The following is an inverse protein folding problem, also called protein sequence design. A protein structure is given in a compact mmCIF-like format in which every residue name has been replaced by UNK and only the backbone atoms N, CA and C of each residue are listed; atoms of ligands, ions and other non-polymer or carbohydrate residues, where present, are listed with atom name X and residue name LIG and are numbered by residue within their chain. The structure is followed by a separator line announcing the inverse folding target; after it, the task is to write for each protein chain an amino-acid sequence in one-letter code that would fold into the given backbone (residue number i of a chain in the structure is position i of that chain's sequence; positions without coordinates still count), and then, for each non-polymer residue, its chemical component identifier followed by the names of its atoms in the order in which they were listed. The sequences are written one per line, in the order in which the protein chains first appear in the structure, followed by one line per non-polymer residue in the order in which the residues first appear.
data_IF_737265549488
#
_entry.id   IF_737265549488
#
_cell.length_a   1.000
_cell.length_b   1.000
_cell.length_c   1.000
_cell.angle_alpha   90.00
_cell.angle_beta   90.00
_cell.angle_gamma   90.00
#
_symmetry.space_group_name_H-M   'P 1'
#
loop_
_entity.id
_entity.type
_entity.pdbx_description
1 polymer ?
#
# COMPACT_ATOMS: atom_id res chain seq x y z
N UNK A 1 5.71 24.11 49.14
CA UNK A 1 6.24 22.35 49.17
C UNK A 1 6.07 22.45 47.51
N UNK A 2 7.22 22.96 46.92
CA UNK A 2 7.81 22.71 45.81
C UNK A 2 7.67 21.75 44.68
N UNK A 3 7.04 21.53 43.26
CA UNK A 3 6.92 20.52 42.32
C UNK A 3 8.60 21.21 41.90
N UNK A 4 9.01 19.93 41.70
CA UNK A 4 10.36 19.92 40.94
C UNK A 4 10.20 20.48 39.57
N UNK A 5 10.69 21.40 38.70
CA UNK A 5 11.03 21.87 38.02
C UNK A 5 11.96 20.21 36.71
N UNK A 6 11.48 19.78 36.15
CA UNK A 6 12.27 18.83 35.64
C UNK A 6 13.17 19.18 34.63
N UNK A 7 14.46 18.72 34.68
CA UNK A 7 15.76 18.91 33.42
C UNK A 7 15.18 19.39 31.90
N UNK A 8 15.88 19.63 31.23
CA UNK A 8 16.02 19.71 29.62
C UNK A 8 16.19 18.14 28.89
N UNK A 9 17.00 17.38 29.88
CA UNK A 9 17.45 16.27 29.52
C UNK A 9 16.51 14.94 29.68
N UNK A 10 15.40 15.34 30.49
CA UNK A 10 14.31 14.50 30.75
C UNK A 10 13.29 14.22 29.65
N UNK A 11 13.33 15.40 28.80
CA UNK A 11 12.35 14.84 27.32
C UNK A 11 13.12 14.21 26.51
N UNK A 12 14.39 13.93 26.65
CA UNK A 12 15.04 13.19 25.42
C UNK A 12 15.28 11.21 26.00
N UNK A 13 14.93 11.81 27.26
CA UNK A 13 15.32 10.63 27.60
C UNK A 13 14.32 9.29 28.08
N UNK A 14 13.39 9.76 27.89
CA UNK A 14 12.42 9.38 27.25
C UNK A 14 11.44 8.35 26.43
N UNK A 15 12.32 8.37 25.41
CA UNK A 15 12.02 7.46 23.76
C UNK A 15 13.47 6.71 23.79
N UNK A 16 14.57 6.17 24.35
CA UNK A 16 15.30 5.50 24.66
C UNK A 16 15.35 4.36 24.95
N UNK A 17 14.81 3.06 25.51
CA UNK A 17 15.13 1.57 26.16
C UNK A 17 13.85 0.74 26.38
N UNK A 18 12.96 0.31 26.07
CA UNK A 18 12.90 -1.35 25.98
C UNK A 18 13.30 -2.13 24.52
N UNK A 19 14.08 -2.71 23.89
CA UNK A 19 13.88 -3.64 23.51
C UNK A 19 15.28 -4.30 24.06
N UNK A 20 14.77 -5.07 25.30
CA UNK A 20 15.69 -6.36 26.11
C UNK A 20 15.05 -7.33 25.09
N UNK A 21 16.62 -7.77 24.26
CA UNK A 21 16.37 -9.16 23.83
C UNK A 21 16.10 -10.41 25.34
N UNK A 22 15.33 -11.34 24.65
CA UNK A 22 14.81 -12.64 25.29
C UNK A 22 14.89 -13.68 24.25
N UNK A 23 15.81 -13.96 23.77
CA UNK A 23 16.00 -15.36 23.35
C UNK A 23 14.92 -16.62 23.81
N UNK A 24 14.04 -17.13 23.32
CA UNK A 24 14.22 -18.52 23.74
C UNK A 24 14.76 -19.53 22.95
N UNK A 25 15.69 -19.75 23.37
CA UNK A 25 15.99 -21.38 22.13
C UNK A 25 14.94 -22.55 22.33
N UNK A 26 13.99 -22.89 21.38
CA UNK A 26 13.13 -23.91 20.68
C UNK A 26 13.90 -24.55 20.37
N UNK A 27 14.13 -25.60 20.84
CA UNK A 27 14.59 -27.30 20.51
C UNK A 27 13.44 -28.17 19.52
N UNK A 28 14.49 -28.01 18.15
CA UNK A 28 13.38 -29.39 17.48
C UNK A 28 13.89 -30.60 17.90
N UNK A 29 13.04 -31.03 18.26
CA UNK A 29 13.22 -32.40 18.63
C UNK A 29 12.02 -32.94 18.19
N UNK A 30 12.76 -33.30 17.06
CA UNK A 30 11.58 -34.33 15.96
C UNK A 30 11.97 -35.52 16.48
N UNK A 31 10.72 -36.48 17.18
CA UNK A 31 10.65 -37.59 16.64
C UNK A 31 8.85 -38.47 16.75
N UNK A 32 8.69 -39.35 16.09
CA UNK A 32 8.21 -40.46 16.59
C UNK A 32 6.69 -40.65 16.03
N UNK A 33 6.04 -40.77 14.83
CA UNK A 33 5.07 -41.70 14.65
C UNK A 33 3.48 -41.98 15.18
N UNK A 34 2.52 -42.28 13.73
CA UNK A 34 1.78 -42.74 14.09
C UNK A 34 0.37 -42.02 15.13
N UNK A 35 -0.61 -42.47 14.94
CA UNK A 35 -1.94 -43.18 14.49
C UNK A 35 -3.02 -42.74 13.65
N UNK A 36 -3.64 -43.70 12.60
CA UNK A 36 -4.85 -43.30 12.57
C UNK A 36 -5.77 -42.98 13.96
N UNK A 37 -7.29 -42.80 13.77
CA UNK A 37 -8.57 -43.82 13.79
C UNK A 37 -9.65 -42.72 13.25
N UNK A 38 -10.24 -43.15 12.59
CA UNK A 38 -12.12 -42.79 11.90
C UNK A 38 -13.23 -43.21 13.27
N UNK A 39 -13.86 -42.60 13.05
CA UNK A 39 -15.20 -43.05 13.07
C UNK A 39 -16.39 -42.18 13.71
N UNK A 40 -17.39 -41.45 13.20
CA UNK A 40 -19.04 -41.89 14.19
C UNK A 40 -19.59 -40.81 15.08
N UNK A 41 -20.26 -39.98 14.64
CA UNK A 41 -21.52 -39.43 14.71
C UNK A 41 -22.23 -40.28 16.71
N UNK A 42 -22.62 -39.16 17.23
CA UNK A 42 -24.21 -39.47 17.78
C UNK A 42 -25.00 -37.84 18.28
N UNK A 43 -25.91 -37.65 17.76
CA UNK A 43 -26.43 -36.55 18.09
C UNK A 43 -27.69 -36.55 19.15
N UNK A 44 -28.58 -36.09 20.39
CA UNK A 44 -29.98 -35.82 20.50
C UNK A 44 -29.57 -35.21 21.96
N UNK A 45 -30.98 -34.57 22.38
CA UNK A 45 -31.82 -34.02 21.95
C UNK A 45 -32.48 -32.68 22.75
N UNK A 46 -33.15 -31.58 22.66
CA UNK A 46 -34.26 -31.28 23.38
C UNK A 46 -34.04 -30.03 23.71
N UNK A 47 -34.85 -28.54 24.11
CA UNK A 47 -36.17 -28.88 23.79
C UNK A 47 -36.73 -26.92 22.89
N UNK A 48 -37.77 -27.14 22.38
CA UNK A 48 -38.36 -26.02 21.66
C UNK A 48 -39.32 -25.29 22.86
N UNK A 49 -39.29 -24.30 22.70
CA UNK A 49 -40.86 -24.06 22.71
C UNK A 49 -40.92 -22.06 21.69
N UNK A 50 -41.98 -22.72 21.06
CA UNK A 50 -42.48 -21.93 19.96
C UNK A 50 -43.27 -20.42 20.70
N UNK A 51 -43.41 -19.35 20.17
CA UNK A 51 -44.71 -18.78 19.25
C UNK A 51 -44.82 -17.42 18.57
N UNK A 52 -44.57 -17.44 17.03
CA UNK A 52 -45.31 -16.83 16.62
C UNK A 52 -45.48 -15.20 16.00
N UNK A 53 -44.59 -15.00 14.57
CA UNK A 53 -45.40 -14.48 13.52
C UNK A 53 -45.66 -12.96 13.59
N UNK A 54 -44.63 -11.80 12.85
CA UNK A 54 -45.39 -11.75 11.43
C UNK A 54 -44.13 -10.15 11.51
N UNK A 55 -44.10 -9.74 10.21
CA UNK A 55 -43.93 -9.11 9.45
C UNK A 55 -42.24 -8.49 9.32
N UNK A 56 -41.70 -8.43 7.86
CA UNK A 56 -41.22 -7.59 7.17
C UNK A 56 -40.25 -6.15 8.05
N UNK A 57 -38.56 -6.14 7.70
CA UNK A 57 -38.19 -4.99 7.63
C UNK A 57 -36.73 -5.50 7.54
N UNK A 58 -36.06 -4.63 6.51
CA UNK A 58 -34.92 -4.30 5.91
C UNK A 58 -34.10 -4.42 7.06
N UNK A 59 -32.44 -5.73 7.05
CA UNK A 59 -31.77 -5.76 7.35
C UNK A 59 -30.18 -5.23 6.57
N UNK A 60 -30.42 -3.63 6.44
CA UNK A 60 -28.82 -3.06 6.36
C UNK A 60 -28.30 -3.55 7.30
N UNK A 61 -27.40 -4.73 7.52
CA UNK A 61 -26.36 -5.10 8.06
C UNK A 61 -25.22 -3.98 8.28
N UNK A 62 -24.54 -3.87 9.43
CA UNK A 62 -23.51 -2.45 9.76
C UNK A 62 -22.06 -2.84 9.25
N UNK A 63 -21.93 -2.05 8.08
CA UNK A 63 -20.60 -2.34 7.73
C UNK A 63 -19.43 -2.12 8.45
N UNK A 64 -18.81 -2.91 8.93
CA UNK A 64 -17.10 -2.64 9.01
C UNK A 64 -16.33 -1.91 8.02
N UNK A 65 -15.67 -0.79 8.59
CA UNK A 65 -15.03 0.32 7.88
C UNK A 65 -13.68 -0.28 7.32
N UNK A 66 -12.99 -1.95 7.32
CA UNK A 66 -12.71 -2.56 6.52
C UNK A 66 -13.17 -3.12 5.22
N UNK A 67 -14.25 -3.41 5.17
CA UNK A 67 -15.29 -3.70 3.82
C UNK A 67 -15.34 -2.31 3.16
N UNK A 68 -15.41 -1.46 3.04
CA UNK A 68 -15.18 0.07 2.15
C UNK A 68 -14.10 -0.32 1.06
N UNK A 69 -12.52 -0.71 1.57
CA UNK A 69 -11.84 -0.57 0.90
C UNK A 69 -11.80 -1.59 -0.41
N UNK A 70 -12.17 -2.88 -0.24
CA UNK A 70 -12.59 -4.09 -0.72
C UNK A 70 -13.56 -4.30 -1.65
N UNK A 71 -14.12 -3.15 -1.22
CA UNK A 71 -15.26 -2.58 -2.76
C UNK A 71 -14.73 -1.98 -3.92
N UNK A 72 -13.76 -0.93 -3.33
CA UNK A 72 -12.95 -0.29 -4.60
C UNK A 72 -12.43 -1.20 -5.95
N UNK A 73 -12.22 -2.64 -5.55
CA UNK A 73 -11.42 -3.61 -6.41
C UNK A 73 -12.75 -4.65 -7.08
N UNK A 74 -14.13 -4.48 -7.05
CA UNK A 74 -14.98 -4.78 -7.86
C UNK A 74 -15.17 -4.79 -8.87
N UNK A 75 -15.06 -5.53 -9.91
CA UNK A 75 -15.41 -5.41 -11.52
C UNK A 75 -15.97 -4.90 -11.58
N UNK A 76 -17.73 -5.11 -11.23
CA UNK A 76 -18.55 -4.33 -11.38
C UNK A 76 -18.68 -2.86 -11.83
N UNK A 77 -17.57 -2.27 -11.34
CA UNK A 77 -17.63 -0.32 -11.29
C UNK A 77 -17.18 -0.43 -12.88
N UNK A 78 -16.85 -1.62 -13.40
CA UNK A 78 -16.43 -1.28 -15.07
C UNK A 78 -17.31 -1.27 -15.93
N UNK A 79 -18.91 -2.05 -15.47
CA UNK A 79 -20.22 -1.94 -16.13
C UNK A 79 -21.25 -0.97 -15.89
N UNK A 80 -21.70 -0.56 -16.22
CA UNK A 80 -22.97 0.94 -16.30
C UNK A 80 -24.42 -0.07 -17.18
N UNK A 81 -25.09 0.70 -16.48
CA UNK A 81 -26.36 -0.01 -16.80
C UNK A 81 -27.34 1.02 -17.88
N UNK A 82 -27.55 0.16 -19.34
CA UNK A 82 -28.43 1.30 -19.96
C UNK A 82 -29.21 0.48 -20.67
N UNK A 83 -30.71 1.34 -20.84
CA UNK A 83 -31.66 0.22 -21.60
C UNK A 83 -31.99 -1.59 -21.40
N UNK A 84 -32.07 -1.30 -20.42
CA UNK A 84 -32.07 -2.68 -19.77
C UNK A 84 -31.54 -3.57 -19.69
N UNK A 85 -29.92 -3.50 -19.97
CA UNK A 85 -28.76 -4.37 -20.08
C UNK A 85 -27.46 -3.70 -19.42
N UNK A 86 -27.08 -5.03 -18.48
CA UNK A 86 -25.31 -4.06 -18.69
C UNK A 86 -24.45 -3.84 -19.44
N UNK A 87 -23.56 -3.35 -19.70
CA UNK A 87 -22.13 -3.25 -20.78
C UNK A 87 -21.31 -2.64 -19.75
N UNK A 88 -20.43 -3.80 -20.38
CA UNK A 88 -18.78 -3.42 -19.64
C UNK A 88 -18.27 -1.91 -20.70
N UNK A 89 -18.29 -0.72 -19.99
CA UNK A 89 -17.38 0.45 -19.73
C UNK A 89 -16.20 0.28 -19.90
N UNK A 90 -15.52 -0.07 -20.42
CA UNK A 90 -13.77 0.15 -20.00
C UNK A 90 -13.35 1.32 -20.14
N UNK A 91 -12.88 2.58 -19.46
CA UNK A 91 -12.34 3.73 -19.41
C UNK A 91 -10.57 3.00 -19.40
N UNK A 92 -9.78 3.99 -19.98
CA UNK A 92 -8.20 3.10 -20.19
C UNK A 92 -7.83 3.08 -18.58
N UNK A 93 -8.24 1.95 -18.06
CA UNK A 93 -7.45 1.59 -17.06
C UNK A 93 -5.89 1.48 -17.21
N UNK A 94 -5.11 2.15 -15.53
CA UNK A 94 -3.85 2.16 -15.59
C UNK A 94 -3.38 0.53 -15.51
N UNK A 95 -2.01 0.19 -15.62
CA UNK A 95 -2.10 -1.29 -15.26
C UNK A 95 -1.95 -1.80 -13.50
N UNK A 96 -1.77 -0.60 -12.45
CA UNK A 96 -1.63 -0.65 -11.29
C UNK A 96 -3.43 -1.30 -11.10
N UNK A 97 -4.66 -0.49 -12.06
CA UNK A 97 -5.55 -0.83 -11.47
C UNK A 97 -5.94 -2.11 -11.89
N UNK A 98 -5.52 -2.82 -13.17
CA UNK A 98 -5.65 -4.00 -13.65
C UNK A 98 -5.40 -5.14 -12.61
N UNK A 99 -3.94 -4.78 -12.30
CA UNK A 99 -3.29 -5.89 -11.41
C UNK A 99 -4.43 -5.63 -10.13
N UNK A 100 -4.62 -4.61 -9.48
CA UNK A 100 -5.21 -4.88 -8.34
C UNK A 100 -6.55 -5.83 -8.62
N UNK A 101 -7.11 -5.62 -9.73
CA UNK A 101 -8.87 -5.99 -10.19
C UNK A 101 -8.48 -7.93 -10.44
N UNK A 102 -7.32 -8.06 -10.82
CA UNK A 102 -6.87 -9.46 -11.09
C UNK A 102 -6.69 -10.07 -9.27
N UNK A 103 -5.86 -9.36 -8.97
CA UNK A 103 -5.41 -10.13 -7.55
C UNK A 103 -5.94 -9.91 -6.15
N UNK A 104 -7.06 -8.98 -5.90
CA UNK A 104 -7.21 -8.31 -4.77
C UNK A 104 -8.63 -8.61 -5.07
N UNK A 105 -9.11 -9.17 -6.14
CA UNK A 105 -11.08 -8.81 -6.48
C UNK A 105 -11.54 -9.87 -4.62
N UNK A 106 -12.44 -8.64 -4.36
CA UNK A 106 -13.72 -9.08 -3.28
C UNK A 106 -14.16 -10.70 -3.90
N UNK A 107 -13.90 -11.68 -2.75
CA UNK A 107 -14.36 -12.88 -2.88
C UNK A 107 -15.69 -12.67 -1.81
N UNK A 108 -17.25 -13.50 -2.23
CA UNK A 108 -17.66 -13.45 -1.23
C UNK A 108 -17.50 -14.49 -0.18
N UNK A 109 -17.79 -14.19 1.10
CA UNK A 109 -17.62 -14.84 2.17
C UNK A 109 -18.32 -16.05 2.38
N UNK A 110 -17.35 -17.42 3.01
CA UNK A 110 -17.93 -18.97 3.11
C UNK A 110 -19.75 -18.73 3.37
N UNK A 111 -20.21 -18.34 4.13
CA UNK A 111 -21.21 -18.23 4.16
C UNK A 111 -22.69 -17.36 3.50
N UNK A 112 -22.19 -17.08 2.43
CA UNK A 112 -23.26 -16.14 1.42
C UNK A 112 -23.83 -16.76 0.69
N UNK A 113 -25.01 -16.64 0.75
CA UNK A 113 -25.59 -16.83 -0.05
C UNK A 113 -25.96 -16.47 -1.45
N UNK A 114 -25.48 -18.09 -2.41
CA UNK A 114 -25.65 -17.54 -3.53
C UNK A 114 -26.62 -17.10 -4.46
N UNK A 115 -26.97 -16.22 -5.46
CA UNK A 115 -28.40 -16.61 -6.12
C UNK A 115 -28.63 -18.26 -6.72
N UNK A 116 -29.54 -17.99 -7.46
CA UNK A 116 -29.91 -19.03 -8.01
C UNK A 116 -31.00 -18.92 -8.64
N UNK A 117 -30.97 -20.08 -9.82
CA UNK A 117 -32.02 -20.52 -10.84
C UNK A 117 -33.24 -21.69 -10.77
N UNK A 118 -34.43 -21.35 -11.21
CA UNK A 118 -35.27 -22.81 -11.14
C UNK A 118 -35.07 -23.67 -12.59
N UNK A 119 -34.57 -24.92 -12.43
CA UNK A 119 -34.62 -25.39 -13.78
C UNK A 119 -35.89 -26.39 -13.62
N UNK A 120 -36.48 -26.82 -14.79
CA UNK A 120 -37.44 -27.59 -15.02
C UNK A 120 -37.31 -29.16 -15.29
N UNK A 121 -37.66 -30.56 -14.36
CA UNK A 121 -36.98 -31.66 -14.38
C UNK A 121 -38.08 -32.29 -15.06
N UNK A 122 -39.74 -32.16 -15.08
CA UNK A 122 -40.62 -33.28 -15.87
C UNK A 122 -41.13 -31.80 -16.54
N UNK A 123 -41.74 -32.65 -18.35
CA UNK A 123 -42.47 -32.29 -19.30
C UNK A 123 -43.64 -32.34 -18.44
N UNK A 124 -44.26 -31.35 -18.41
CA UNK A 124 -45.83 -31.36 -17.59
C UNK A 124 -46.99 -32.50 -18.42
N UNK A 125 -46.95 -34.14 -18.36
CA UNK A 125 -48.69 -34.64 -18.55
C UNK A 125 -48.74 -34.92 -17.09
N UNK A 126 -49.45 -34.10 -16.72
CA UNK A 126 -50.28 -34.13 -15.30
C UNK A 126 -49.49 -34.47 -14.69
N UNK A 127 -50.02 -33.13 -13.34
CA UNK A 127 -49.61 -32.81 -12.08
C UNK A 127 -48.23 -32.87 -11.86
N UNK A 128 -47.97 -31.31 -11.35
CA UNK A 128 -46.63 -30.87 -10.39
C UNK A 128 -45.70 -30.29 -11.21
N UNK A 129 -45.16 -29.58 -11.73
CA UNK A 129 -44.00 -29.22 -12.21
C UNK A 129 -42.63 -29.28 -11.18
N UNK A 130 -42.06 -30.26 -11.31
CA UNK A 130 -41.24 -30.37 -10.47
C UNK A 130 -39.49 -29.40 -11.31
N UNK A 131 -39.44 -28.52 -10.17
CA UNK A 131 -38.65 -28.05 -10.57
C UNK A 131 -36.89 -28.43 -9.81
N UNK A 132 -36.26 -28.00 -10.09
CA UNK A 132 -35.02 -27.94 -9.34
C UNK A 132 -33.87 -26.45 -9.58
N UNK A 133 -33.98 -26.00 -8.01
CA UNK A 133 -33.24 -24.63 -8.11
C UNK A 133 -31.45 -25.62 -8.27
N UNK A 134 -30.74 -24.63 -9.05
CA UNK A 134 -29.01 -24.70 -9.45
C UNK A 134 -28.61 -23.06 -9.25
N UNK A 135 -27.80 -23.37 -8.21
CA UNK A 135 -27.05 -22.21 -7.09
C UNK A 135 -26.08 -22.15 -7.79
N UNK A 136 -25.74 -20.57 -7.98
CA UNK A 136 -24.27 -20.27 -8.27
C UNK A 136 -23.64 -20.83 -6.77
N UNK A 137 -21.89 -21.35 -7.04
CA UNK A 137 -21.40 -21.97 -5.54
C UNK A 137 -20.25 -21.51 -6.24
N UNK A 138 -19.12 -21.27 -4.71
CA UNK A 138 -17.77 -21.18 -4.93
C UNK A 138 -16.84 -21.91 -6.25
N UNK A 139 -17.13 -23.25 -5.98
CA UNK A 139 -16.76 -23.86 -7.00
C UNK A 139 -17.24 -23.51 -8.50
N UNK A 140 -17.77 -22.11 -8.95
CA UNK A 140 -17.93 -22.17 -10.30
C UNK A 140 -17.11 -20.63 -9.89
N UNK A 141 -16.86 -20.16 -8.74
CA UNK A 141 -15.71 -19.25 -9.45
C UNK A 141 -13.75 -19.04 -8.50
N UNK A 142 -13.83 -20.62 -7.91
CA UNK A 142 -12.25 -20.82 -7.73
C UNK A 142 -11.81 -21.84 -8.53
N UNK A 143 -10.09 -22.06 -8.15
CA UNK A 143 -9.72 -23.18 -8.75
C UNK A 143 -9.72 -23.25 -9.96
N UNK A 144 -10.14 -23.99 -10.80
CA UNK A 144 -9.82 -24.31 -12.52
C UNK A 144 -10.97 -22.80 -13.00
N UNK A 145 -11.62 -21.81 -12.20
CA UNK A 145 -12.71 -21.39 -12.55
C UNK A 145 -12.24 -20.44 -12.32
N UNK A 146 -11.35 -19.64 -11.75
CA UNK A 146 -10.70 -18.36 -10.65
C UNK A 146 -10.84 -17.62 -11.73
N UNK A 147 -10.67 -17.49 -12.83
CA UNK A 147 -11.35 -16.40 -13.90
C UNK A 147 -12.51 -15.63 -13.68
N UNK A 148 -13.86 -16.81 -13.11
CA UNK A 148 -14.56 -16.41 -13.25
C UNK A 148 -15.20 -15.48 -11.40
N UNK A 149 -15.39 -14.04 -11.73
CA UNK A 149 -15.82 -13.63 -9.99
C UNK A 149 -17.59 -13.15 -10.11
N UNK A 150 -17.61 -12.79 -9.02
CA UNK A 150 -19.46 -12.46 -9.11
C UNK A 150 -19.15 -10.79 -8.33
N UNK A 151 -19.50 -10.22 -8.52
CA UNK A 151 -19.81 -8.58 -8.59
C UNK A 151 -20.86 -8.78 -7.78
N UNK A 152 -20.87 -8.13 -6.67
CA UNK A 152 -22.05 -7.76 -5.85
C UNK A 152 -23.16 -6.28 -6.51
N UNK A 153 -22.47 -5.53 -7.05
CA UNK A 153 -22.82 -4.41 -7.59
C UNK A 153 -23.73 -4.69 -8.71
N UNK A 154 -23.08 -5.46 -9.55
CA UNK A 154 -24.24 -6.00 -10.77
C UNK A 154 -24.73 -7.47 -10.58
N UNK A 155 -24.46 -7.67 -9.30
CA UNK A 155 -25.41 -9.08 -9.01
C UNK A 155 -25.29 -10.27 -10.23
N UNK A 156 -23.62 -10.33 -10.77
CA UNK A 156 -23.78 -11.43 -12.02
C UNK A 156 -22.21 -11.78 -12.29
N UNK A 157 -21.76 -13.06 -12.47
CA UNK A 157 -20.88 -13.27 -12.88
C UNK A 157 -20.06 -12.88 -13.91
N UNK A 158 -18.97 -12.57 -14.29
CA UNK A 158 -17.86 -11.75 -15.06
C UNK A 158 -16.82 -12.62 -15.25
N UNK A 159 -15.85 -12.80 -16.22
CA UNK A 159 -14.32 -13.37 -16.39
C UNK A 159 -14.16 -11.87 -16.36
N UNK A 160 -13.43 -12.27 -16.00
CA UNK A 160 -12.39 -11.07 -15.42
C UNK A 160 -11.15 -11.05 -16.50
N UNK A 161 -10.72 -11.98 -16.88
CA UNK A 161 -9.34 -12.02 -17.97
C UNK A 161 -10.19 -11.91 -19.18
N UNK A 162 -11.27 -12.15 -19.67
CA UNK A 162 -11.95 -11.76 -21.15
C UNK A 162 -12.51 -10.08 -20.77
N UNK A 163 -12.82 -9.66 -19.76
CA UNK A 163 -13.42 -8.11 -19.12
C UNK A 163 -12.43 -7.30 -19.62
N UNK A 164 -11.01 -7.77 -19.53
CA UNK A 164 -9.67 -6.50 -19.40
C UNK A 164 -8.86 -7.02 -20.25
N UNK A 165 -8.84 -8.14 -21.08
CA UNK A 165 -7.78 -8.21 -22.18
C UNK A 165 -8.44 -8.51 -23.42
N UNK A 166 -9.76 -9.10 -23.35
CA UNK A 166 -10.60 -9.12 -24.85
C UNK A 166 -10.96 -7.73 -25.35
N UNK A 167 -10.83 -8.19 -27.23
CA UNK A 167 -11.38 -7.04 -27.66
C UNK A 167 -13.40 -7.20 -27.85
N UNK A 168 -13.87 -5.92 -28.40
CA UNK A 168 -15.24 -5.72 -27.75
C UNK A 168 -16.08 -7.23 -28.85
N UNK A 169 -15.27 -7.43 -30.04
CA UNK A 169 -15.25 -7.85 -31.00
C UNK A 169 -14.23 -9.06 -31.58
N UNK A 170 -14.52 -10.76 -31.48
CA UNK A 170 -14.41 -11.76 -31.72
C UNK A 170 -14.27 -12.38 -32.76
N UNK A 171 -13.66 -12.71 -34.19
CA UNK A 171 -13.88 -13.15 -35.09
C UNK A 171 -14.44 -15.22 -34.79
N UNK A 172 -15.84 -15.36 -34.94
CA UNK A 172 -16.46 -16.50 -34.80
C UNK A 172 -15.40 -17.42 -35.80
N UNK A 173 -15.95 -19.04 -35.57
CA UNK A 173 -15.11 -20.35 -36.67
C UNK A 173 -15.75 -19.59 -37.55
N UNK A 174 -16.08 -18.67 -38.34
CA UNK A 174 -16.78 -18.84 -39.63
C UNK A 174 -15.83 -17.20 -40.09
N UNK A 175 -14.95 -16.58 -39.45
CA UNK A 175 -14.47 -15.46 -39.81
C UNK A 175 -15.15 -14.32 -39.96
N UNK A 176 -16.51 -14.32 -38.81
CA UNK A 176 -16.96 -13.06 -39.19
C UNK A 176 -16.89 -12.93 -37.53
N UNK A 177 -16.63 -11.13 -36.96
CA UNK A 177 -16.93 -10.49 -36.10
C UNK A 177 -17.62 -10.64 -35.40
N UNK A 178 -18.37 -11.28 -34.19
CA UNK A 178 -19.19 -11.54 -33.55
C UNK A 178 -19.00 -10.28 -32.23
N UNK A 179 -20.13 -9.93 -31.36
CA UNK A 179 -19.64 -9.13 -30.19
C UNK A 179 -19.46 -10.47 -29.34
N UNK A 180 -18.65 -9.81 -28.28
CA UNK A 180 -18.32 -11.15 -26.97
C UNK A 180 -19.77 -11.03 -25.80
N UNK A 181 -20.51 -11.68 -25.80
CA UNK A 181 -21.68 -11.28 -25.19
C UNK A 181 -21.61 -12.14 -23.41
N UNK A 182 -21.86 -13.21 -23.44
CA UNK A 182 -21.95 -13.64 -22.19
C UNK A 182 -20.84 -13.49 -20.97
N UNK A 183 -21.11 -13.26 -19.73
CA UNK A 183 -19.71 -13.31 -19.18
C UNK A 183 -18.77 -12.28 -19.39
N UNK A 184 -18.84 -11.11 -20.52
CA UNK A 184 -17.74 -9.99 -21.22
C UNK A 184 -18.46 -8.61 -21.18
N UNK A 185 -19.21 -8.61 -22.04
CA UNK A 185 -19.99 -7.40 -22.43
C UNK A 185 -20.93 -7.41 -21.30
N UNK A 186 -21.57 -8.51 -21.11
CA UNK A 186 -23.10 -8.77 -20.37
C UNK A 186 -22.54 -9.85 -18.62
N UNK A 187 -22.83 -9.36 -17.59
CA UNK A 187 -22.72 -10.15 -16.53
C UNK A 187 -23.54 -11.41 -16.81
N UNK A 188 -22.93 -12.68 -16.36
CA UNK A 188 -24.11 -13.70 -16.46
C UNK A 188 -25.00 -13.81 -14.83
N UNK A 189 -26.17 -13.96 -15.08
CA UNK A 189 -27.30 -13.73 -14.61
C UNK A 189 -28.04 -15.17 -14.36
N UNK A 190 -27.89 -15.55 -15.53
CA UNK A 190 -28.93 -17.21 -15.52
C UNK A 190 -28.28 -18.08 -15.17
N UNK A 191 -28.54 -18.24 -13.89
CA UNK A 191 -27.41 -19.26 -12.72
C UNK A 191 -28.53 -20.84 -12.99
N UNK A 192 -29.01 -21.03 -14.05
CA UNK A 192 -29.93 -22.38 -13.76
C UNK A 192 -29.43 -22.93 -15.16
N UNK A 193 -28.20 -22.62 -15.63
CA UNK A 193 -27.06 -22.93 -17.11
C UNK A 193 -25.51 -22.70 -17.18
N UNK A 194 -25.64 -22.27 -15.38
CA UNK A 194 -24.15 -21.76 -15.17
C UNK A 194 -23.31 -22.88 -15.37
N UNK A 195 -23.43 -24.20 -14.72
CA UNK A 195 -22.27 -25.60 -14.88
C UNK A 195 -21.74 -25.42 -16.55
N UNK A 196 -22.21 -25.62 -17.43
CA UNK A 196 -22.58 -25.76 -18.59
C UNK A 196 -21.88 -24.63 -19.52
N UNK A 197 -22.69 -23.12 -18.94
CA UNK A 197 -22.13 -21.94 -20.07
C UNK A 197 -20.83 -21.71 -19.22
N UNK A 198 -20.03 -21.85 -18.50
CA UNK A 198 -18.60 -21.52 -17.24
C UNK A 198 -17.88 -22.60 -18.63
N UNK A 199 -17.87 -23.72 -18.18
CA UNK A 199 -17.69 -25.00 -19.20
C UNK A 199 -17.34 -24.31 -20.64
N UNK A 200 -18.29 -24.31 -21.45
CA UNK A 200 -18.07 -24.00 -22.61
C UNK A 200 -17.52 -22.71 -22.72
N UNK A 201 -17.95 -21.40 -21.97
CA UNK A 201 -16.62 -20.49 -22.51
C UNK A 201 -15.67 -20.51 -21.83
N UNK A 202 -14.92 -21.16 -21.20
CA UNK A 202 -13.11 -21.87 -20.94
C UNK A 202 -12.86 -22.56 -22.26
N UNK A 203 -13.55 -23.24 -22.47
CA UNK A 203 -12.79 -23.70 -24.03
C UNK A 203 -12.65 -22.81 -25.29
N UNK A 204 -13.55 -21.67 -25.24
CA UNK A 204 -13.41 -21.25 -26.34
C UNK A 204 -11.94 -19.43 -26.70
N UNK A 205 -11.45 -19.69 -27.65
CA UNK A 205 -10.21 -19.34 -28.17
C UNK A 205 -9.74 -17.89 -27.42
N UNK A 206 -10.85 -16.82 -27.83
CA UNK A 206 -10.50 -15.56 -27.28
C UNK A 206 -10.27 -15.86 -25.97
N UNK A 207 -11.31 -17.09 -24.84
CA UNK A 207 -10.57 -16.86 -23.73
C UNK A 207 -9.36 -17.54 -23.06
N UNK A 208 -8.97 -18.42 -23.93
CA UNK A 208 -7.57 -18.71 -24.01
C UNK A 208 -6.47 -18.04 -23.94
N UNK A 209 -6.81 -16.54 -25.44
CA UNK A 209 -6.13 -15.91 -25.92
C UNK A 209 -6.09 -14.55 -24.65
N UNK A 210 -6.89 -14.35 -23.91
CA UNK A 210 -7.12 -13.57 -22.87
C UNK A 210 -6.54 -13.89 -21.86
N UNK A 211 -6.63 -15.21 -21.50
CA UNK A 211 -5.81 -15.85 -20.27
C UNK A 211 -4.37 -16.14 -20.58
N UNK A 212 -3.64 -15.76 -21.80
CA UNK A 212 -2.35 -16.21 -22.16
C UNK A 212 -1.97 -14.24 -21.64
N UNK A 213 -2.60 -12.99 -22.22
CA UNK A 213 -2.44 -12.09 -22.13
C UNK A 213 -2.57 -11.90 -20.35
N UNK A 214 -3.52 -11.92 -19.77
CA UNK A 214 -3.22 -11.68 -18.48
C UNK A 214 -1.99 -12.48 -17.72
N UNK A 215 -1.78 -13.75 -17.74
CA UNK A 215 -1.03 -14.52 -17.19
C UNK A 215 0.58 -13.78 -17.44
N UNK A 216 0.89 -13.53 -18.84
CA UNK A 216 2.05 -12.52 -19.14
C UNK A 216 2.08 -11.20 -18.68
N UNK A 217 0.84 -10.52 -18.85
CA UNK A 217 0.64 -9.33 -18.08
C UNK A 217 1.14 -9.31 -16.46
N UNK A 218 0.84 -10.63 -15.74
CA UNK A 218 0.99 -10.58 -14.21
C UNK A 218 2.55 -11.16 -13.57
N UNK A 219 2.67 -12.12 -14.90
CA UNK A 219 4.27 -12.61 -14.93
C UNK A 219 5.33 -11.04 -15.36
N UNK A 220 4.70 -10.28 -16.22
CA UNK A 220 5.45 -8.90 -16.50
C UNK A 220 5.10 -7.51 -15.20
N UNK A 221 4.42 -7.58 -14.47
CA UNK A 221 4.02 -6.97 -13.54
C UNK A 221 4.55 -7.27 -12.31
N UNK A 222 5.07 -8.80 -12.21
CA UNK A 222 5.79 -9.33 -11.17
C UNK A 222 7.14 -9.55 -11.39
N UNK A 223 7.51 -9.82 -12.47
CA UNK A 223 8.88 -10.11 -13.00
C UNK A 223 10.00 -9.06 -14.21
N UNK A 224 9.14 -8.45 -15.07
CA UNK A 224 9.66 -7.48 -16.07
C UNK A 224 9.20 -6.04 -14.69
N UNK A 225 10.91 -6.04 -14.46
CA UNK A 225 11.72 -4.69 -14.71
C UNK A 225 11.41 -3.83 -16.19
N UNK A 226 10.20 -3.55 -16.06
CA UNK A 226 9.76 -2.23 -17.65
C UNK A 226 11.09 -1.26 -17.52
N UNK A 227 11.51 -1.25 -18.66
CA UNK A 227 12.71 -0.55 -18.80
C UNK A 227 12.06 1.07 -17.73
N UNK A 228 10.94 1.38 -17.40
CA UNK A 228 10.32 2.24 -16.94
C UNK A 228 10.12 2.18 -15.38
N UNK A 229 9.82 0.97 -14.80
CA UNK A 229 10.11 0.64 -14.00
C UNK A 229 11.68 0.64 -13.20
N UNK A 230 13.09 -0.04 -14.34
CA UNK A 230 14.09 -0.04 -13.39
C UNK A 230 14.88 1.35 -13.62
N UNK A 231 14.23 2.22 -14.76
CA UNK A 231 14.68 3.66 -14.74
C UNK A 231 14.01 4.04 -13.29
N UNK A 232 12.87 4.14 -12.56
CA UNK A 232 12.30 4.60 -11.29
C UNK A 232 12.73 3.61 -10.30
N UNK A 233 13.36 2.57 -10.25
CA UNK A 233 13.95 2.19 -9.85
C UNK A 233 15.71 2.55 -9.06
N UNK A 234 16.20 2.52 -10.49
CA UNK A 234 17.69 3.34 -10.21
C UNK A 234 17.81 4.64 -10.12
N UNK A 235 16.59 5.34 -9.85
CA UNK A 235 16.54 6.49 -9.88
C UNK A 235 16.23 6.49 -8.17
N UNK A 236 15.34 5.74 -8.01
CA UNK A 236 14.91 6.09 -6.45
C UNK A 236 16.19 5.46 -5.47
N UNK A 237 17.39 4.68 -5.63
CA UNK A 237 18.26 3.92 -5.51
C UNK A 237 19.45 5.45 -5.41
N UNK A 238 19.46 6.34 -6.10
CA UNK A 238 20.08 7.02 -6.69
C UNK A 238 19.35 8.50 -5.18
N UNK A 239 18.36 8.74 -5.29
CA UNK A 239 17.78 9.32 -4.38
C UNK A 239 18.19 8.73 -2.83
N UNK A 240 17.55 7.75 -2.66
CA UNK A 240 18.41 7.08 -1.25
C UNK A 240 20.15 7.39 -0.99
N UNK A 241 20.62 7.29 -2.27
CA UNK A 241 22.08 7.27 -2.02
C UNK A 241 22.11 9.01 -1.27
N UNK A 242 21.50 9.56 -2.40
CA UNK A 242 21.79 11.29 -2.22
C UNK A 242 21.22 11.71 -0.77
N UNK A 243 19.90 10.89 -0.30
CA UNK A 243 19.92 10.86 1.32
C UNK A 243 20.89 10.88 2.05
N UNK A 244 21.60 9.63 1.91
CA UNK A 244 22.34 9.16 2.88
C UNK A 244 23.94 9.73 2.57
N UNK A 245 24.16 10.34 1.54
CA UNK A 245 25.02 11.44 1.91
C UNK A 245 25.22 13.09 2.29
N UNK A 246 23.58 13.46 2.57
CA UNK A 246 23.50 13.84 3.04
C UNK A 246 23.31 14.53 4.71
N UNK A 247 22.81 12.92 5.43
CA UNK A 247 22.49 12.79 6.73
C UNK A 247 23.76 12.77 7.53
N UNK A 248 25.20 12.97 7.26
CA UNK A 248 26.65 13.55 7.87
C UNK A 248 26.39 14.81 8.10
N UNK A 249 26.47 15.20 6.72
CA UNK A 249 26.49 16.71 6.54
C UNK A 249 25.51 17.60 7.47
N UNK A 250 24.30 17.25 7.74
CA UNK A 250 23.01 17.80 7.85
C UNK A 250 23.19 17.87 9.43
N UNK A 251 23.82 16.43 10.07
CA UNK A 251 23.50 15.94 11.38
C UNK A 251 25.11 17.12 11.90
N UNK A 252 26.18 17.59 10.94
CA UNK A 252 27.25 18.09 11.52
C UNK A 252 26.78 20.00 11.72
N UNK A 253 25.97 20.06 10.81
CA UNK A 253 25.12 21.38 11.08
C UNK A 253 24.43 21.77 12.20
N UNK A 254 23.37 20.49 12.34
CA UNK A 254 22.25 20.65 13.74
C UNK A 254 23.44 20.41 15.25
N UNK A 255 25.12 19.86 14.86
CA UNK A 255 26.02 19.40 16.12
C UNK A 255 26.10 20.93 16.00
N UNK A 256 26.61 22.07 15.31
CA UNK A 256 27.25 23.52 15.64
C UNK A 256 26.24 24.06 16.43
N UNK A 257 25.13 23.96 15.40
CA UNK A 257 23.76 24.91 16.38
C UNK A 257 23.40 24.57 17.18
N UNK A 258 23.10 23.42 18.25
CA UNK A 258 22.95 22.50 19.35
C UNK A 258 24.20 23.18 20.33
N UNK A 259 25.24 23.28 19.92
CA UNK A 259 27.00 23.42 21.10
C UNK A 259 27.03 25.13 20.80
N UNK A 260 26.40 25.49 19.78
CA UNK A 260 26.82 27.24 19.86
C UNK A 260 28.28 27.43 18.85
N UNK A 261 28.46 26.50 18.27
CA UNK A 261 29.94 26.54 17.51
C UNK A 261 29.68 27.04 16.61
N UNK A 262 30.46 28.34 16.00
CA UNK A 262 30.15 28.67 14.87
C UNK A 262 30.84 27.80 13.44
N UNK A 263 29.85 27.65 12.55
CA UNK A 263 30.36 26.46 11.38
C UNK A 263 31.31 27.38 10.24
N UNK A 264 31.61 29.30 10.37
CA UNK A 264 32.57 29.50 9.39
C UNK A 264 33.90 29.44 10.17
N UNK A 265 35.17 29.86 9.59
CA UNK A 265 36.82 29.84 10.63
C UNK A 265 37.33 30.48 9.36
N UNK A 266 38.57 29.74 9.26
CA UNK A 266 39.54 30.57 8.33
C UNK A 266 39.45 30.57 6.99
N UNK A 267 39.10 29.63 6.52
CA UNK A 267 39.03 28.95 4.93
C UNK A 267 37.60 28.02 4.83
N UNK A 268 36.84 28.27 4.34
CA UNK A 268 35.80 27.47 3.76
C UNK A 268 35.70 27.18 2.83
N UNK A 269 36.11 27.12 1.78
CA UNK A 269 36.17 26.70 0.37
C UNK A 269 37.77 25.53 0.18
N UNK A 270 37.39 25.11 -0.91
CA UNK A 270 38.27 24.06 -1.89
C UNK A 270 37.84 22.58 -1.57
N UNK A 271 38.96 21.58 -2.06
CA UNK A 271 38.23 20.23 -1.75
C UNK A 271 38.76 19.66 0.16
N UNK A 272 37.95 19.14 0.64
CA UNK A 272 37.73 18.68 1.45
C UNK A 272 38.89 17.71 1.44
N UNK A 273 40.45 17.64 2.65
CA UNK A 273 41.60 17.03 2.80
C UNK A 273 41.12 17.03 4.13
N UNK A 274 41.20 15.83 4.64
CA UNK A 274 41.12 15.34 6.05
C UNK A 274 42.49 16.16 7.02
N UNK A 275 43.73 15.48 6.03
CA UNK A 275 45.07 15.70 6.74
C UNK A 275 45.42 17.41 7.38
N UNK A 276 44.83 18.50 6.16
CA UNK A 276 44.54 19.80 6.42
C UNK A 276 44.08 20.44 7.26
N UNK A 277 42.43 19.99 6.80
CA UNK A 277 41.39 20.17 7.41
C UNK A 277 41.55 19.66 8.62
N UNK A 278 41.81 18.88 9.43
CA UNK A 278 41.98 18.72 10.92
C UNK A 278 42.86 19.30 11.69
N UNK A 279 43.96 19.40 10.36
CA UNK A 279 45.01 21.29 11.40
C UNK A 279 44.34 22.11 11.78
N UNK A 280 43.35 22.87 11.72
CA UNK A 280 43.07 23.81 11.90
C UNK A 280 42.86 24.66 11.29
N UNK A 281 43.13 24.79 9.96
CA UNK A 281 43.53 26.21 9.13
C UNK A 281 42.05 26.04 8.23
N UNK A 282 41.39 25.08 8.45
CA UNK A 282 39.83 25.17 8.35
C UNK A 282 38.89 25.60 9.24
N UNK A 283 37.28 25.90 8.38
CA UNK A 283 36.42 26.49 9.16
C UNK A 283 35.60 25.31 9.79
N UNK A 284 35.15 25.51 11.16
CA UNK A 284 34.78 24.48 11.92
C UNK A 284 33.93 23.40 11.11
N UNK A 285 33.08 23.64 10.57
CA UNK A 285 32.27 22.72 9.87
C UNK A 285 33.30 21.98 9.39
N UNK A 286 33.98 22.09 8.45
CA UNK A 286 35.21 21.25 7.46
C UNK A 286 35.77 20.45 8.31
N UNK A 287 35.98 20.95 9.75
CA UNK A 287 37.46 20.37 10.45
C UNK A 287 36.43 18.98 11.23
N UNK A 288 35.27 19.44 11.43
CA UNK A 288 34.04 18.25 12.11
C UNK A 288 33.95 17.39 11.10
N UNK A 289 33.60 17.36 9.35
CA UNK A 289 33.07 16.72 8.72
C UNK A 289 34.46 15.74 8.35
N UNK A 290 35.84 16.26 8.57
CA UNK A 290 37.05 15.37 8.05
C UNK A 290 37.62 14.55 9.59
N UNK A 291 37.00 14.92 10.63
CA UNK A 291 37.16 13.83 11.91
C UNK A 291 36.12 13.23 11.84
N UNK A 292 35.13 12.97 11.23
CA UNK A 292 33.92 12.03 11.40
C UNK A 292 34.31 10.25 9.79
N UNK A 293 35.11 11.27 9.06
CA UNK A 293 36.04 10.85 7.96
C UNK A 293 37.19 9.84 8.69
N UNK A 294 37.72 10.37 9.40
CA UNK A 294 38.77 9.76 10.46
C UNK A 294 38.59 8.98 11.52
N UNK A 295 37.56 9.48 11.84
CA UNK A 295 36.63 8.54 12.98
C UNK A 295 35.70 6.89 12.28
N UNK A 296 36.42 7.17 11.01
CA UNK A 296 35.61 5.69 10.68
C UNK A 296 34.23 5.63 9.70
N UNK A 297 33.90 7.23 8.88
CA UNK A 297 32.53 7.20 8.40
C UNK A 297 33.26 7.21 6.94
N UNK A 298 33.07 6.04 6.69
CA UNK A 298 33.47 5.53 5.30
C UNK A 298 32.46 5.89 4.25
N UNK A 299 31.22 6.01 4.30
CA UNK A 299 30.34 6.23 3.42
C UNK A 299 30.55 7.88 3.23
N UNK A 300 30.87 8.34 4.52
CA UNK A 300 31.23 10.19 3.83
C UNK A 300 32.80 9.75 3.14
N UNK A 301 33.51 9.36 3.26
CA UNK A 301 34.67 9.20 3.17
C UNK A 301 34.51 9.13 1.48
N UNK A 302 33.90 7.90 0.60
CA UNK A 302 33.75 7.82 -0.23
C UNK A 302 33.13 8.39 -1.56
N UNK A 303 31.62 9.29 -0.58
CA UNK A 303 31.68 10.52 -1.07
C UNK A 303 32.16 11.58 -1.39
N UNK A 304 33.00 12.01 -0.64
CA UNK A 304 33.37 13.37 -0.89
C UNK A 304 34.49 13.22 -1.43
N UNK A 305 35.10 11.63 -2.19
CA UNK A 305 36.30 11.51 -2.76
C UNK A 305 35.73 11.14 -4.59
N UNK A 306 34.50 10.44 -4.26
CA UNK A 306 33.93 9.95 -5.82
C UNK A 306 33.11 11.43 -6.06
N UNK A 307 32.76 12.21 -5.30
CA UNK A 307 31.67 13.08 -5.64
C UNK A 307 32.66 14.46 -6.51
N UNK A 308 31.60 14.84 -8.15
CA UNK A 308 32.44 15.97 -8.34
C UNK A 308 32.45 17.25 -7.88
N UNK A 309 33.13 18.10 -7.72
CA UNK A 309 33.39 19.69 -6.68
C UNK A 309 32.02 20.25 -6.76
N UNK A 310 31.04 20.54 -7.54
CA UNK A 310 30.02 20.54 -7.36
C UNK A 310 28.49 19.92 -6.81
N UNK A 311 28.79 18.64 -6.69
CA UNK A 311 27.96 17.93 -6.05
C UNK A 311 28.07 17.72 -4.04
N UNK A 312 29.37 18.33 -3.85
CA UNK A 312 29.92 18.28 -2.58
C UNK A 312 29.11 18.11 -1.27
N UNK A 313 27.76 19.40 -1.51
CA UNK A 313 27.06 20.01 -0.46
C UNK A 313 27.43 20.67 0.59
N UNK A 314 28.88 21.00 0.64
CA UNK A 314 29.48 21.45 1.86
C UNK A 314 29.88 22.93 1.49
N UNK A 315 29.36 23.44 0.28
CA UNK A 315 29.50 24.62 0.33
C UNK A 315 29.02 25.65 1.39
N UNK A 316 29.25 26.78 1.79
CA UNK A 316 28.87 28.38 1.93
C UNK A 316 27.42 28.29 1.71
N UNK A 317 26.91 28.51 0.76
CA UNK A 317 25.43 28.52 0.17
C UNK A 317 24.87 27.40 0.82
N UNK A 318 25.21 26.43 0.36
CA UNK A 318 24.72 25.35 0.66
C UNK A 318 24.26 25.03 2.26
N UNK A 319 25.35 25.30 2.93
CA UNK A 319 25.44 25.64 4.54
C UNK A 319 24.09 26.25 4.91
N UNK A 320 24.28 27.13 4.03
CA UNK A 320 22.65 28.61 4.80
C UNK A 320 21.22 28.25 4.18
N UNK A 321 21.47 27.36 3.22
CA UNK A 321 19.84 26.70 3.20
C UNK A 321 19.79 25.68 3.85
N UNK A 322 20.47 24.79 4.24
CA UNK A 322 20.39 23.56 5.13
C UNK A 322 20.01 24.67 6.73
N UNK A 323 20.53 25.51 7.34
CA UNK A 323 20.53 26.28 8.40
C UNK A 323 18.74 26.78 8.00
N UNK A 324 18.33 27.37 6.91
CA UNK A 324 16.90 28.24 7.05
C UNK A 324 16.00 26.51 6.59
N UNK A 325 16.33 25.33 6.15
CA UNK A 325 15.58 24.29 6.28
C UNK A 325 15.27 24.31 7.93
N UNK A 326 16.20 23.89 8.58
CA UNK A 326 16.18 23.43 10.00
C UNK A 326 15.47 24.26 10.75
N UNK A 327 15.43 25.97 10.57
CA UNK A 327 15.22 26.73 11.43
C UNK A 327 13.43 26.89 10.99
N UNK A 328 13.34 26.32 9.72
CA UNK A 328 11.74 26.26 9.06
C UNK A 328 11.29 25.24 10.02
N UNK A 329 11.93 23.91 10.03
CA UNK A 329 11.71 22.66 10.80
C UNK A 329 11.17 22.91 12.37
N UNK A 330 11.81 23.79 12.78
CA UNK A 330 11.50 24.48 14.28
C UNK A 330 10.25 24.89 14.36
N UNK A 331 10.72 25.99 13.73
CA UNK A 331 9.62 26.94 13.42
C UNK A 331 8.03 26.49 13.13
N UNK A 332 8.00 25.24 12.53
CA UNK A 332 6.96 24.82 11.97
C UNK A 332 6.20 23.80 13.18
N UNK A 333 7.79 23.14 13.99
CA UNK A 333 7.20 22.80 14.90
C UNK A 333 6.55 23.50 16.34
N UNK A 334 7.20 24.33 16.47
CA UNK A 334 6.79 25.40 17.75
C UNK A 334 5.31 25.84 17.36
N UNK A 335 5.39 26.24 16.14
CA UNK A 335 3.52 26.66 15.72
C UNK A 335 2.77 25.79 15.62
N UNK A 336 2.88 24.44 15.53
CA UNK A 336 2.44 23.19 15.42
C UNK A 336 1.71 23.27 17.08
N UNK A 337 2.55 23.26 17.64
CA UNK A 337 2.32 23.20 19.30
C UNK A 337 1.69 24.04 20.24
N UNK A 338 2.08 25.13 19.47
CA UNK A 338 0.96 27.21 19.83
C UNK A 338 -0.25 26.74 19.38
N UNK A 339 -0.54 25.90 18.03
CA UNK A 339 -1.92 25.81 17.87
C UNK A 339 -2.66 24.91 18.57
N UNK A 340 -1.98 23.68 18.60
CA UNK A 340 -2.66 22.71 19.72
C UNK A 340 -2.79 22.81 21.14
N UNK A 341 -2.42 24.03 21.80
CA UNK A 341 -2.24 24.23 23.42
C UNK A 341 -3.33 25.37 23.53
N UNK A 342 -3.66 26.79 22.44
CA UNK A 342 -4.43 27.30 22.47
C UNK A 342 -4.22 29.24 22.83
N UNK A 343 -2.93 28.90 23.98
CA UNK A 343 -2.42 29.96 24.65
C UNK A 343 -0.92 29.68 25.21
N UNK A 344 -0.34 30.87 24.30
CA UNK A 344 1.14 31.62 24.87
C UNK A 344 1.14 32.82 25.41
N UNK A 345 2.09 32.67 26.16
CA UNK A 345 2.68 34.29 26.70
C UNK A 345 4.09 34.63 26.24
N UNK A 346 4.26 35.76 25.52
CA UNK A 346 5.86 36.11 25.02
C UNK A 346 6.14 36.99 26.28
N UNK A 347 7.21 36.37 26.59
CA UNK A 347 8.59 37.22 27.03
C UNK A 347 9.28 38.40 26.30
N UNK A 348 9.24 39.55 26.85
CA UNK A 348 10.42 40.39 25.97
C UNK A 348 11.38 40.84 26.73
N UNK A 349 12.89 40.81 26.59
CA UNK A 349 13.84 41.82 27.45
C UNK A 349 14.35 42.66 26.48
N UNK A 350 14.90 44.25 27.08
CA UNK A 350 15.49 45.13 26.05
C UNK A 350 16.60 45.31 26.57
N UNK A 351 17.99 45.28 26.42
CA UNK A 351 19.25 45.40 26.55
C UNK A 351 19.76 46.29 25.61
N UNK A 352 20.51 47.51 26.03
CA UNK A 352 21.22 48.75 24.79
C UNK A 352 22.39 48.34 25.00
N UNK A 353 23.06 48.59 24.10
CA UNK A 353 24.49 48.15 23.50
C UNK A 353 25.05 49.39 23.62
N UNK A 354 26.49 49.26 24.10
CA UNK A 354 28.01 50.43 23.52
C UNK A 354 27.10 51.31 22.61
N UNK A 355 26.87 51.40 21.93
CA UNK A 355 26.77 52.32 20.64
C UNK A 355 24.80 52.94 20.95
N UNK A 356 24.02 52.82 21.87
CA UNK A 356 22.79 53.09 22.64
C UNK A 356 21.94 52.67 21.84
N UNK A 357 22.38 51.37 20.70
CA UNK A 357 20.86 50.54 20.26
C UNK A 357 20.55 49.59 21.06
N UNK A 358 19.14 50.32 21.75
CA UNK A 358 18.29 48.70 21.99
C UNK A 358 18.07 47.73 20.77
N UNK A 359 18.43 46.45 21.87
CA UNK A 359 18.39 45.58 21.09
C UNK A 359 16.83 44.84 21.92
N UNK A 360 16.60 44.08 21.17
CA UNK A 360 14.81 43.41 21.57
C UNK A 360 15.33 42.35 21.87
N UNK A 361 15.47 41.36 22.91
CA UNK A 361 15.28 39.85 23.19
C UNK A 361 14.14 39.22 23.21
N UNK A 362 13.75 38.12 22.95
CA UNK A 362 12.17 37.35 22.89
C UNK A 362 12.75 36.20 23.38
#
# INVERSE_FOLDING_TARGET
MNPKRKCLLDYFSSNATSSQSSNPEFNLNIDGNDTTMQETLLVDPGSLSNQDSSYIAEGMTERSSLDTDLDLYDIGHLYKFRENDWFLDCPALSDLQKLNLLAKHRMPDLNFSFPFGEKLISSASKGERKTQRVYLSFSHITGKFDCFKYSFLIKGVVCVHCALFTSREVENDKGKLTKVGSFVQTPFTNYKKIHDKVKEHILKDYHKSAQERADIFVYNMQNSRSMVTSICEARKDEENENRERLIPIIKTIILCGRLGIALRGYRDDGQLNDEVDISGQSGNFRVLLAFRVESGDKLLKEYLVKTNKNATYISKTIQNTFIDLCGQEILNTIVSEIQKIGYFAILADETTDSSHQEQLCF
#
